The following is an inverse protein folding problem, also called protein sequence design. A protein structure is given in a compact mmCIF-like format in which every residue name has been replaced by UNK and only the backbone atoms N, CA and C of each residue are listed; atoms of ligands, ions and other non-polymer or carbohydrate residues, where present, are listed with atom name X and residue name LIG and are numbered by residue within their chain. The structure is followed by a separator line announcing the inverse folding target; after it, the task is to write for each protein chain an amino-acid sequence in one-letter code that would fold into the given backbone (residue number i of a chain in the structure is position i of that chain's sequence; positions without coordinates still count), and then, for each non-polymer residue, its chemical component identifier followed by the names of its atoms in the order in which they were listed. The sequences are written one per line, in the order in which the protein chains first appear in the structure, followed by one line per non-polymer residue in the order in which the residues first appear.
data_IF_542959772020
#
_entry.id   IF_542959772020
#
_cell.length_a   1.000
_cell.length_b   1.000
_cell.length_c   1.000
_cell.angle_alpha   90.00
_cell.angle_beta   90.00
_cell.angle_gamma   90.00
#
_symmetry.space_group_name_H-M   'P 1'
#
loop_
_entity.id
_entity.type
_entity.pdbx_description
1 polymer ?
#
# COMPACT_ATOMS: atom_id res chain seq x y z
N UNK A 1 -26.10 11.48 8.19
CA UNK A 1 -24.37 11.94 8.14
C UNK A 1 -23.67 12.72 9.21
N UNK A 2 -24.09 14.60 8.61
CA UNK A 2 -23.96 15.73 9.64
C UNK A 2 -24.41 15.78 11.33
N UNK A 3 -25.84 14.21 11.70
CA UNK A 3 -26.23 14.82 12.67
C UNK A 3 -24.96 13.54 13.70
N UNK A 4 -24.77 12.12 13.08
CA UNK A 4 -23.63 11.72 13.29
C UNK A 4 -21.86 12.54 13.82
N UNK A 5 -21.50 12.75 12.97
CA UNK A 5 -20.53 14.05 13.00
C UNK A 5 -20.61 15.26 14.37
N UNK A 6 -22.30 15.32 14.75
CA UNK A 6 -22.10 16.50 15.91
C UNK A 6 -22.26 15.67 17.13
N UNK A 7 -22.68 14.78 17.10
CA UNK A 7 -22.87 13.63 17.96
C UNK A 7 -21.51 13.23 18.67
N UNK A 8 -20.64 12.96 17.74
CA UNK A 8 -19.43 12.67 17.75
C UNK A 8 -18.59 12.72 19.43
N UNK A 9 -17.37 12.50 20.07
CA UNK A 9 -16.62 12.41 20.58
C UNK A 9 -15.72 13.70 20.12
N UNK A 10 -15.63 14.96 20.32
CA UNK A 10 -14.69 15.56 19.81
C UNK A 10 -13.48 16.21 21.39
N UNK A 11 -11.98 16.19 20.61
CA UNK A 11 -11.50 16.23 21.28
C UNK A 11 -10.54 17.88 21.07
N UNK A 12 -10.15 18.41 21.92
CA UNK A 12 -9.88 19.80 21.16
C UNK A 12 -8.10 19.17 21.02
N UNK A 13 -7.38 19.94 19.77
CA UNK A 13 -6.06 19.83 19.43
C UNK A 13 -5.53 20.88 19.98
N UNK A 14 -4.67 20.71 20.62
CA UNK A 14 -3.99 21.93 21.09
C UNK A 14 -2.37 22.18 19.90
N UNK A 15 -2.96 23.50 19.46
CA UNK A 15 -1.93 23.99 18.82
C UNK A 15 -0.80 25.04 19.08
N UNK A 16 -0.64 24.85 20.73
CA UNK A 16 0.86 25.66 21.26
C UNK A 16 1.89 25.09 20.23
N UNK A 17 2.22 24.07 19.73
CA UNK A 17 3.86 24.17 19.22
C UNK A 17 3.50 24.43 17.28
N UNK A 18 1.73 24.89 16.78
CA UNK A 18 2.35 25.16 15.59
C UNK A 18 1.82 23.76 14.12
N UNK A 19 2.40 24.20 13.53
CA UNK A 19 2.17 23.94 12.07
C UNK A 19 3.58 23.23 11.58
N UNK A 20 4.10 22.15 11.49
CA UNK A 20 5.80 21.58 10.60
C UNK A 20 5.22 20.19 9.55
N UNK A 21 5.81 20.78 8.43
CA UNK A 21 5.56 19.50 7.26
C UNK A 21 7.11 19.00 7.15
N UNK A 22 7.00 17.63 6.92
CA UNK A 22 8.59 17.28 6.17
C UNK A 22 7.93 16.14 5.68
N UNK A 23 8.88 16.02 4.38
CA UNK A 23 8.90 14.60 3.21
C UNK A 23 10.17 14.20 3.05
N UNK A 24 9.79 13.15 2.31
CA UNK A 24 11.62 12.11 2.14
C UNK A 24 11.09 11.43 1.31
N UNK A 25 11.47 10.75 0.33
CA UNK A 25 11.46 9.33 -0.55
C UNK A 25 12.03 8.71 0.18
N UNK A 26 11.69 7.22 -0.41
CA UNK A 26 12.16 6.08 0.05
C UNK A 26 12.36 5.43 -0.94
N UNK A 27 13.59 4.50 -1.10
CA UNK A 27 13.82 3.81 -1.80
C UNK A 27 13.23 2.31 -1.83
N UNK A 28 12.34 1.74 -2.57
CA UNK A 28 11.86 0.34 -2.72
C UNK A 28 12.03 -0.34 -3.71
N UNK A 29 11.81 -2.21 -3.21
CA UNK A 29 11.72 -2.61 -4.57
C UNK A 29 10.54 -3.54 -4.99
N UNK A 30 10.41 -3.38 -6.16
CA UNK A 30 9.12 -4.26 -6.32
C UNK A 30 9.79 -6.01 -7.04
N UNK A 31 9.39 -7.25 -6.06
CA UNK A 31 9.98 -8.44 -6.33
C UNK A 31 8.77 -9.45 -6.69
N UNK A 32 9.32 -9.97 -7.76
CA UNK A 32 8.48 -11.82 -8.30
C UNK A 32 8.06 -12.51 -7.56
N UNK A 33 7.18 -12.68 -6.92
CA UNK A 33 7.06 -14.02 -5.73
C UNK A 33 6.03 -15.23 -6.75
N UNK A 34 5.54 -15.33 -8.39
CA UNK A 34 5.72 -16.44 -8.79
C UNK A 34 7.12 -17.14 -8.91
N UNK A 35 6.17 -18.18 -9.27
CA UNK A 35 7.92 -19.11 -9.20
C UNK A 35 7.72 -19.72 -11.26
N UNK A 36 6.13 -19.40 -11.71
CA UNK A 36 6.07 -19.67 -13.35
C UNK A 36 6.73 -18.22 -14.17
N UNK A 37 7.03 -18.09 -15.07
CA UNK A 37 7.14 -16.89 -16.18
C UNK A 37 5.72 -16.60 -16.17
N UNK A 38 5.63 -15.20 -17.09
CA UNK A 38 4.59 -14.47 -17.39
C UNK A 38 3.99 -15.32 -17.95
N UNK A 39 4.51 -15.69 -19.11
CA UNK A 39 3.85 -16.61 -20.48
C UNK A 39 3.44 -18.05 -20.19
N UNK A 40 3.83 -18.58 -18.87
CA UNK A 40 3.35 -19.70 -18.16
C UNK A 40 2.03 -19.33 -17.49
N UNK A 41 2.19 -18.55 -17.18
CA UNK A 41 0.94 -18.00 -16.11
C UNK A 41 -0.19 -17.83 -17.36
N UNK A 42 0.26 -17.32 -18.26
CA UNK A 42 -0.73 -16.63 -19.20
C UNK A 42 -1.97 -17.94 -19.83
N UNK A 43 -0.78 -19.02 -20.35
CA UNK A 43 -1.25 -20.21 -21.08
C UNK A 43 -2.44 -21.03 -19.71
N UNK A 44 -2.18 -20.83 -18.55
CA UNK A 44 -2.62 -21.38 -17.55
C UNK A 44 -4.13 -20.51 -17.19
N UNK A 45 -4.04 -19.02 -17.76
CA UNK A 45 -5.48 -18.09 -17.44
C UNK A 45 -5.86 -18.20 -18.65
N UNK A 46 -5.50 -18.61 -19.88
CA UNK A 46 -6.57 -18.72 -21.26
C UNK A 46 -7.19 -19.71 -20.99
N UNK A 47 -6.45 -21.41 -20.70
CA UNK A 47 -7.38 -22.58 -19.98
C UNK A 47 -8.21 -22.60 -19.07
N UNK A 48 -8.10 -21.67 -18.26
CA UNK A 48 -9.45 -21.14 -17.28
C UNK A 48 -10.05 -20.18 -17.66
N UNK A 49 -9.78 -19.21 -18.85
CA UNK A 49 -10.41 -18.41 -18.92
C UNK A 49 -11.79 -19.06 -19.79
N UNK A 50 -11.64 -19.88 -20.26
CA UNK A 50 -12.36 -20.93 -21.68
C UNK A 50 -14.00 -21.50 -20.60
N UNK A 51 -14.07 -21.44 -19.59
CA UNK A 51 -14.74 -22.00 -18.37
C UNK A 51 -15.70 -20.65 -17.35
N UNK A 52 -14.47 -20.06 -17.67
CA UNK A 52 -14.80 -19.26 -16.02
C UNK A 52 -15.93 -17.57 -16.69
N UNK A 53 -16.64 -17.58 -15.72
CA UNK A 53 -18.22 -16.76 -15.79
C UNK A 53 -17.31 -16.03 -14.42
N UNK A 54 -19.19 -14.75 -14.51
CA UNK A 54 -18.84 -13.47 -13.37
C UNK A 54 -17.44 -12.60 -14.20
N UNK A 55 -17.19 -12.80 -12.34
CA UNK A 55 -16.06 -11.84 -11.82
C UNK A 55 -14.73 -12.35 -11.98
N UNK A 56 -14.35 -13.40 -11.59
CA UNK A 56 -13.29 -14.72 -12.61
C UNK A 56 -12.66 -14.59 -13.70
N UNK A 57 -14.29 -14.00 -14.64
CA UNK A 57 -13.83 -13.89 -16.00
C UNK A 57 -13.01 -12.96 -16.21
N UNK A 58 -13.48 -11.74 -15.61
CA UNK A 58 -13.02 -10.37 -15.43
C UNK A 58 -11.38 -9.88 -15.24
N UNK A 59 -11.23 -11.11 -13.67
CA UNK A 59 -9.61 -11.32 -12.88
C UNK A 59 -8.89 -11.64 -14.16
N UNK A 60 -9.39 -13.36 -14.33
CA UNK A 60 -8.64 -13.38 -15.73
C UNK A 60 -8.26 -12.69 -16.47
N UNK A 61 -8.72 -12.12 -17.61
CA UNK A 61 -8.41 -11.20 -18.44
C UNK A 61 -7.51 -10.27 -18.10
N UNK A 62 -7.93 -9.78 -16.81
CA UNK A 62 -6.94 -8.79 -16.00
C UNK A 62 -5.30 -9.25 -16.76
N UNK A 63 -5.43 -10.31 -15.20
CA UNK A 63 -4.48 -11.30 -15.51
C UNK A 63 -3.56 -11.43 -16.74
N UNK A 64 -4.26 -12.02 -17.56
CA UNK A 64 -3.76 -11.81 -19.32
C UNK A 64 -2.97 -10.57 -19.84
N UNK A 65 -4.16 -9.63 -19.50
CA UNK A 65 -3.44 -8.34 -20.21
C UNK A 65 -2.42 -7.66 -19.71
N UNK A 66 -2.22 -8.10 -18.12
CA UNK A 66 -0.82 -7.99 -17.61
C UNK A 66 0.52 -8.40 -17.92
N UNK A 67 0.36 -9.97 -18.16
CA UNK A 67 1.17 -10.74 -18.95
C UNK A 67 2.07 -10.15 -19.74
N UNK A 68 1.38 -9.69 -20.80
CA UNK A 68 1.77 -8.72 -21.82
C UNK A 68 2.45 -7.43 -21.65
N UNK A 69 2.31 -6.56 -20.58
CA UNK A 69 3.19 -5.62 -19.87
C UNK A 69 4.79 -5.36 -20.22
N UNK A 70 5.45 -4.60 -20.42
CA UNK A 70 6.84 -4.37 -20.63
C UNK A 70 7.26 -4.71 -19.27
N UNK A 71 8.03 -5.57 -18.67
CA UNK A 71 8.27 -5.88 -17.24
C UNK A 71 7.71 -6.83 -16.19
N UNK A 72 6.30 -7.04 -17.03
CA UNK A 72 5.64 -8.14 -15.73
C UNK A 72 6.77 -9.50 -15.70
N UNK A 73 6.57 -9.78 -14.30
CA UNK A 73 7.04 -10.48 -13.44
C UNK A 73 8.49 -10.95 -13.10
N UNK A 74 9.12 -9.31 -13.65
CA UNK A 74 10.36 -9.03 -13.22
C UNK A 74 10.52 -7.88 -12.01
N UNK A 75 11.71 -8.21 -11.45
CA UNK A 75 12.06 -7.12 -10.17
C UNK A 75 12.40 -5.59 -11.23
N UNK A 76 12.06 -4.53 -10.33
CA UNK A 76 11.89 -3.38 -10.69
C UNK A 76 12.61 -2.39 -9.42
N UNK A 77 13.35 -1.41 -9.56
CA UNK A 77 13.43 -0.53 -8.20
C UNK A 77 12.22 0.38 -8.17
N UNK A 78 11.81 1.13 -7.75
CA UNK A 78 10.47 2.20 -7.36
C UNK A 78 11.06 3.30 -6.10
N UNK A 79 10.68 4.16 -6.16
CA UNK A 79 10.53 5.28 -5.06
C UNK A 79 9.21 6.04 -4.48
N UNK A 80 9.52 5.66 -3.63
CA UNK A 80 7.89 6.01 -2.65
C UNK A 80 7.70 7.44 -1.84
N UNK A 81 7.25 8.23 -2.13
CA UNK A 81 7.14 9.32 -1.65
C UNK A 81 6.37 9.15 -0.37
N UNK A 82 6.69 9.72 0.62
CA UNK A 82 6.12 9.80 2.49
C UNK A 82 6.48 11.17 2.46
N UNK A 83 5.33 11.44 3.80
CA UNK A 83 5.32 12.78 4.52
C UNK A 83 4.94 12.38 6.09
N UNK A 84 5.53 13.58 6.83
CA UNK A 84 4.44 13.59 8.03
C UNK A 84 4.35 14.91 8.21
N UNK A 85 2.98 15.92 8.89
CA UNK A 85 2.51 16.96 8.88
C UNK A 85 2.08 16.72 10.56
N UNK A 86 3.27 17.87 11.74
CA UNK A 86 2.76 18.03 12.72
C UNK A 86 2.15 19.07 12.70
N UNK A 87 0.32 18.73 13.38
CA UNK A 87 -0.63 19.89 13.68
C UNK A 87 -1.03 19.99 15.15
N UNK A 88 -0.20 20.66 16.02
CA UNK A 88 -0.08 20.67 17.52
C UNK A 88 0.18 19.73 18.15
N UNK A 89 -0.58 19.28 18.88
CA UNK A 89 -0.71 17.90 19.61
C UNK A 89 -1.36 16.86 18.82
N UNK A 90 -1.13 16.77 17.32
CA UNK A 90 -1.75 15.60 16.46
C UNK A 90 -0.59 15.52 15.51
N UNK A 91 -0.65 14.11 14.89
CA UNK A 91 0.11 14.50 13.67
C UNK A 91 -0.59 13.66 12.61
N UNK A 92 0.19 13.47 11.18
CA UNK A 92 -0.50 13.29 9.90
C UNK A 92 0.39 12.48 9.46
N UNK A 93 0.06 10.92 9.49
CA UNK A 93 1.63 10.85 8.31
C UNK A 93 0.86 9.85 7.21
N UNK A 94 1.42 10.48 6.15
CA UNK A 94 0.95 9.97 4.94
C UNK A 94 2.13 8.85 4.25
N UNK A 95 1.12 8.31 3.57
CA UNK A 95 2.09 7.09 2.84
C UNK A 95 1.27 6.86 1.33
N UNK A 96 2.31 6.72 0.48
CA UNK A 96 1.80 6.39 -1.15
C UNK A 96 1.23 4.85 -0.76
N UNK A 97 0.29 4.50 -2.01
CA UNK A 97 -0.25 3.29 -1.95
C UNK A 97 -1.31 2.77 -0.94
N UNK A 98 -2.02 1.54 -0.56
CA UNK A 98 -2.95 1.14 0.11
C UNK A 98 -2.47 0.26 1.22
N UNK A 99 -1.89 1.41 2.15
CA UNK A 99 -1.38 0.31 3.61
C UNK A 99 -2.35 -0.13 4.41
N UNK A 100 -1.91 -1.31 4.68
CA UNK A 100 -2.40 -1.88 5.63
C UNK A 100 -2.67 -1.66 6.80
N UNK A 101 -3.52 -2.17 7.75
CA UNK A 101 -4.20 -1.40 9.23
C UNK A 101 -2.86 -1.36 10.46
N UNK A 102 -1.79 -2.32 10.18
CA UNK A 102 -0.90 -2.40 10.53
C UNK A 102 0.12 -1.05 10.60
N UNK A 103 0.08 -0.35 9.49
CA UNK A 103 0.36 0.79 9.93
C UNK A 103 0.21 1.43 10.66
N UNK A 104 -0.88 2.18 11.30
CA UNK A 104 -1.92 2.31 12.01
C UNK A 104 -1.45 2.45 13.78
N UNK A 105 -1.78 0.39 13.20
CA UNK A 105 -1.48 0.38 14.88
C UNK A 105 0.19 0.63 15.43
N UNK A 106 1.03 0.58 14.25
CA UNK A 106 2.80 1.07 14.51
C UNK A 106 2.54 2.47 15.17
N UNK A 107 1.96 3.19 14.26
CA UNK A 107 2.18 4.75 14.52
C UNK A 107 1.33 5.47 15.69
N UNK A 108 0.42 4.56 15.82
CA UNK A 108 -0.35 4.76 16.96
C UNK A 108 0.22 3.88 18.58
N UNK A 109 1.52 2.97 18.48
CA UNK A 109 2.03 2.47 18.84
C UNK A 109 2.60 3.43 20.33
N UNK A 110 1.58 4.00 21.27
CA UNK A 110 2.15 5.09 22.55
C UNK A 110 0.88 6.01 23.00
N UNK A 111 1.22 5.76 24.06
CA UNK A 111 -0.35 6.18 24.71
C UNK A 111 -0.88 7.73 24.88
N UNK A 112 0.46 8.21 24.20
CA UNK A 112 0.44 9.70 23.61
C UNK A 112 -0.12 10.23 21.92
N UNK A 113 0.17 9.28 21.51
CA UNK A 113 0.31 9.19 20.07
C UNK A 113 -0.63 9.35 19.50
N UNK A 114 -1.27 10.46 19.16
CA UNK A 114 -2.42 11.52 17.91
C UNK A 114 -1.93 10.90 16.81
N UNK A 115 -1.62 10.04 15.74
CA UNK A 115 -0.82 10.15 14.66
C UNK A 115 -2.33 9.38 13.94
N UNK A 116 -2.39 10.29 12.93
CA UNK A 116 -3.69 9.41 11.56
C UNK A 116 -2.81 8.80 10.50
N UNK A 117 -3.00 8.01 10.20
CA UNK A 117 -2.56 7.36 8.48
C UNK A 117 -3.78 7.55 7.45
N UNK A 118 -2.50 8.63 6.99
CA UNK A 118 -3.85 8.15 5.21
C UNK A 118 -2.64 7.47 4.40
N UNK A 119 -3.30 6.84 3.61
CA UNK A 119 -3.14 6.29 2.65
C UNK A 119 -3.17 7.53 0.81
N UNK A 120 -2.76 6.58 -0.09
CA UNK A 120 -3.18 7.08 -1.13
C UNK A 120 -1.89 8.66 -1.54
N UNK A 121 -0.72 9.20 -0.68
CA UNK A 121 -0.04 10.20 -0.49
C UNK A 121 0.48 10.15 -1.68
N UNK A 122 0.12 11.19 -2.59
CA UNK A 122 0.91 11.58 -4.32
C UNK A 122 1.09 10.44 -5.32
N UNK A 123 1.02 8.85 -4.60
CA UNK A 123 0.70 7.48 -5.72
C UNK A 123 0.08 7.02 -5.59
N UNK A 124 -0.34 5.65 -5.88
CA UNK A 124 -1.28 4.81 -5.41
C UNK A 124 -0.51 3.48 -6.30
N UNK A 125 0.46 3.25 -6.02
CA UNK A 125 1.28 1.93 -6.96
C UNK A 125 0.80 0.75 -6.27
N UNK A 126 0.33 0.35 -5.26
CA UNK A 126 -0.64 -0.82 -5.13
C UNK A 126 -0.41 -0.76 -3.72
N UNK A 127 -1.34 -2.01 -2.89
CA UNK A 127 -1.02 -2.51 -1.87
C UNK A 127 0.37 -2.51 -0.92
N UNK A 128 0.28 -1.81 0.38
CA UNK A 128 1.86 -1.93 1.32
C UNK A 128 1.41 -3.00 2.17
N UNK A 129 1.34 -4.53 2.67
CA UNK A 129 1.15 -5.30 3.46
C UNK A 129 2.54 -5.32 4.38
N UNK A 130 2.23 -5.86 5.59
CA UNK A 130 2.82 -5.86 6.33
C UNK A 130 3.49 -7.12 6.15
N UNK A 131 5.12 -7.22 6.61
CA UNK A 131 5.76 -8.39 6.66
C UNK A 131 5.21 -9.58 7.19
N UNK A 132 4.09 -9.71 7.96
CA UNK A 132 3.70 -10.89 8.21
C UNK A 132 2.18 -11.07 7.59
N UNK A 133 1.85 -10.51 6.53
CA UNK A 133 1.09 -11.02 5.92
C UNK A 133 1.45 -11.57 4.22
N UNK A 134 2.68 -11.40 4.28
CA UNK A 134 3.57 -11.68 2.61
C UNK A 134 3.43 -13.13 2.94
N UNK A 135 3.33 -14.32 4.03
CA UNK A 135 3.65 -16.00 4.22
C UNK A 135 1.82 -16.41 4.04
N UNK A 136 0.88 -15.29 4.04
CA UNK A 136 -0.14 -15.66 4.26
C UNK A 136 -0.88 -15.61 2.71
N UNK A 137 -0.44 -15.07 1.82
CA UNK A 137 -0.70 -13.98 0.49
C UNK A 137 -1.73 -14.01 0.43
N UNK A 138 -2.79 -13.48 -0.49
CA UNK A 138 -4.24 -13.42 -0.77
C UNK A 138 -4.26 -12.25 -1.87
N UNK A 139 -4.76 -12.10 -2.40
CA UNK A 139 -4.99 -10.51 -3.55
C UNK A 139 -4.68 -9.55 -3.33
N UNK A 140 -4.49 -8.96 -2.38
CA UNK A 140 -3.33 -7.58 -2.08
C UNK A 140 -1.60 -7.77 -1.84
N UNK A 141 -1.43 -8.98 -1.67
CA UNK A 141 0.34 -9.55 -1.52
C UNK A 141 0.41 -10.07 -2.69
N UNK A 142 -0.46 -11.19 -2.99
CA UNK A 142 0.04 -12.03 -4.84
C UNK A 142 -0.61 -11.62 -6.39
N UNK A 143 -1.17 -10.43 -6.12
CA UNK A 143 -2.50 -11.04 -7.28
C UNK A 143 -2.59 -9.19 -7.68
N UNK A 144 -2.69 -7.91 -6.76
CA UNK A 144 -3.40 -7.06 -6.82
C UNK A 144 -2.21 -6.22 -7.84
N UNK A 145 -0.97 -6.16 -7.58
CA UNK A 145 -0.11 -5.74 -8.48
C UNK A 145 -0.48 -5.57 -9.89
N UNK A 146 -0.98 -6.66 -10.26
CA UNK A 146 -1.39 -6.97 -11.87
C UNK A 146 -2.57 -5.55 -12.21
N UNK A 147 -3.15 -5.60 -11.11
CA UNK A 147 -4.24 -4.61 -11.31
C UNK A 147 -3.78 -3.15 -11.55
N UNK A 148 -2.76 -2.89 -10.83
CA UNK A 148 -1.99 -1.72 -10.93
C UNK A 148 -1.13 -1.55 -12.07
N UNK A 149 -0.91 -2.72 -12.97
CA UNK A 149 -0.29 -2.74 -14.07
C UNK A 149 1.24 -2.75 -13.71
N UNK A 150 1.72 -3.10 -12.36
CA UNK A 150 3.18 -3.38 -11.30
C UNK A 150 4.01 -4.52 -11.87
N UNK A 151 4.59 -4.46 -12.41
CA UNK A 151 5.99 -5.69 -12.70
C UNK A 151 5.33 -6.95 -11.68
N UNK A 152 5.91 -6.33 -10.12
CA UNK A 152 5.69 -7.54 -8.80
C UNK A 152 4.79 -6.65 -7.98
N UNK A 153 4.07 -7.85 -6.82
CA UNK A 153 4.25 -6.86 -5.96
C UNK A 153 5.69 -6.04 -5.15
N UNK A 154 5.31 -4.90 -3.85
CA UNK A 154 6.84 -4.74 -3.11
C UNK A 154 6.93 -5.69 -2.42
N UNK A 155 8.55 -5.11 -1.97
CA UNK A 155 9.36 -6.43 -1.36
C UNK A 155 8.57 -6.26 -0.13
N UNK A 156 8.77 -7.49 0.79
CA UNK A 156 8.35 -7.97 1.74
C UNK A 156 9.37 -7.20 2.69
N UNK A 157 8.90 -6.83 3.83
CA UNK A 157 9.33 -5.51 4.84
C UNK A 157 9.76 -3.75 3.69
N UNK A 158 8.91 -3.75 2.80
CA UNK A 158 8.60 -2.51 1.91
C UNK A 158 7.57 -1.11 3.52
N UNK A 159 6.18 -1.85 3.72
CA UNK A 159 5.65 -1.15 4.87
C UNK A 159 6.40 -0.80 6.21
N UNK A 160 7.41 -1.83 6.29
CA UNK A 160 8.27 -1.24 7.83
C UNK A 160 9.27 -0.21 7.71
N UNK A 161 10.04 -0.16 6.44
CA UNK A 161 10.91 0.63 5.89
C UNK A 161 10.23 2.18 5.56
N UNK A 162 9.26 1.64 5.03
CA UNK A 162 8.55 3.61 5.19
C UNK A 162 8.12 4.37 6.42
N UNK A 163 7.67 2.88 7.53
CA UNK A 163 7.23 3.71 8.91
C UNK A 163 7.96 3.99 9.79
N UNK A 164 9.57 3.50 9.46
CA UNK A 164 10.71 4.23 9.87
C UNK A 164 11.21 5.47 9.54
N UNK A 165 11.27 5.66 8.24
CA UNK A 165 11.40 6.72 7.83
C UNK A 165 10.22 7.60 8.63
N UNK A 166 8.75 7.45 8.13
CA UNK A 166 7.93 9.06 8.41
C UNK A 166 7.72 8.75 10.06
N UNK A 167 8.23 8.11 10.84
CA UNK A 167 8.80 8.27 12.20
C UNK A 167 10.00 9.27 12.32
N UNK A 168 10.79 9.35 11.63
CA UNK A 168 12.14 9.84 11.70
C UNK A 168 11.69 11.76 11.47
N UNK A 169 10.61 11.70 10.29
CA UNK A 169 10.23 12.80 10.10
C UNK A 169 9.54 13.82 11.47
N UNK A 170 10.52 14.74 11.74
CA UNK A 170 9.93 15.58 12.88
C UNK A 170 9.88 17.32 12.49
#
# INVERSE_FOLDING_TARGET
MAEALLAGRWQPVDMSAGVATRRADVDACLVPIDMEAPAQLRRQWERELRTAEGEARGLLKQWIAWSDKPGAGRQADYRLPVARMQLGDVSLAFLPGEPFLAADRELSAGSESRTIVSGYYLDCPGYLPDAAQYPLGGYEVTDAHRYYGMPAPFARGTLESLLAVVRGLA
#
